data_IF_793199022524
#
_entry.id   IF_793199022524
#
_cell.length_a   1.000
_cell.length_b   1.000
_cell.length_c   1.000
_cell.angle_alpha   90.00
_cell.angle_beta   90.00
_cell.angle_gamma   90.00
#
_symmetry.space_group_name_H-M   'P 1'
#
loop_
_entity.id
_entity.type
_entity.pdbx_description
1 polymer ?
#
# COMPACT_ATOMS: atom_id res chain seq x y z
N UNK A 1 -3.04 -6.08 -40.28
CA UNK A 1 -2.79 -5.39 -41.71
C UNK A 1 -4.20 -4.55 -41.96
N UNK A 2 -5.12 -5.19 -42.33
CA UNK A 2 -6.63 -4.80 -43.06
C UNK A 2 -6.50 -3.52 -42.16
N UNK A 3 -6.31 -3.68 -40.28
CA UNK A 3 -6.92 -2.89 -39.52
C UNK A 3 -5.87 -1.21 -39.02
N UNK A 4 -4.54 -1.77 -39.88
CA UNK A 4 -3.78 -0.50 -40.26
C UNK A 4 -4.09 0.68 -41.24
N UNK A 5 -4.76 -0.07 -42.17
CA UNK A 5 -5.25 0.52 -43.04
C UNK A 5 -6.39 0.98 -43.51
N UNK A 6 -7.31 0.83 -42.25
CA UNK A 6 -8.76 1.03 -42.66
C UNK A 6 -9.18 2.61 -42.25
N UNK A 7 -8.03 3.19 -42.05
CA UNK A 7 -8.81 5.07 -41.36
C UNK A 7 -8.19 6.01 -42.34
N UNK A 8 -8.63 7.00 -42.61
CA UNK A 8 -8.23 7.81 -43.95
C UNK A 8 -7.29 8.69 -43.66
N UNK A 9 -7.09 8.85 -41.81
CA UNK A 9 -6.46 9.68 -40.98
C UNK A 9 -4.77 8.95 -41.07
N UNK A 10 -4.21 7.81 -41.81
CA UNK A 10 -3.62 6.97 -41.31
C UNK A 10 -2.30 7.55 -40.21
N UNK A 11 -1.90 8.61 -40.26
CA UNK A 11 -0.78 9.04 -39.39
C UNK A 11 -0.99 9.17 -37.64
N UNK A 12 -2.21 9.57 -37.67
CA UNK A 12 -3.19 10.06 -36.31
C UNK A 12 -3.50 8.60 -36.21
N UNK A 13 -4.19 7.85 -36.60
CA UNK A 13 -4.83 6.72 -36.03
C UNK A 13 -3.74 5.64 -36.02
N UNK A 14 -2.24 5.20 -36.84
CA UNK A 14 -1.32 4.43 -36.58
C UNK A 14 -0.64 4.63 -35.43
N UNK A 15 -0.22 6.34 -35.01
CA UNK A 15 0.16 6.59 -33.95
C UNK A 15 -0.49 6.35 -32.87
N UNK A 16 -1.71 6.78 -32.76
CA UNK A 16 -2.63 6.46 -31.19
C UNK A 16 -2.83 4.78 -31.16
N UNK A 17 -2.53 4.24 -31.97
CA UNK A 17 -2.77 3.06 -32.50
C UNK A 17 -1.95 2.20 -31.56
N UNK A 18 -0.86 2.25 -32.01
CA UNK A 18 0.79 1.56 -31.56
C UNK A 18 0.53 2.54 -29.75
N UNK A 19 0.56 3.80 -29.77
CA UNK A 19 0.23 4.04 -28.56
C UNK A 19 -0.51 3.14 -27.51
N UNK A 20 -2.20 2.93 -27.88
CA UNK A 20 -3.00 2.27 -27.49
C UNK A 20 -2.37 0.62 -26.94
N UNK A 21 -1.66 -0.03 -28.45
CA UNK A 21 -0.73 -0.95 -28.04
C UNK A 21 -0.33 -1.30 -26.69
N UNK A 22 0.93 -0.03 -26.81
CA UNK A 22 1.60 -0.26 -26.09
C UNK A 22 0.87 0.03 -24.63
N UNK A 23 0.30 0.90 -24.05
CA UNK A 23 -0.55 0.50 -23.26
C UNK A 23 -1.32 -0.56 -22.38
N UNK A 24 -1.72 -1.07 -23.78
CA UNK A 24 -2.46 -2.72 -23.30
C UNK A 24 -1.28 -3.38 -22.44
N UNK A 25 -0.26 -3.49 -23.13
CA UNK A 25 0.65 -4.10 -23.23
C UNK A 25 1.33 -3.80 -21.54
N UNK A 26 1.55 -2.81 -21.23
CA UNK A 26 1.73 -1.88 -19.63
C UNK A 26 0.67 -2.51 -19.05
N UNK A 27 -0.46 -1.92 -19.38
CA UNK A 27 -1.43 -2.27 -17.83
C UNK A 27 -1.54 -3.76 -17.85
N UNK A 28 -1.59 -4.71 -18.85
CA UNK A 28 -1.25 -6.05 -18.85
C UNK A 28 -0.46 -6.54 -18.06
N UNK A 29 0.91 -6.34 -18.39
CA UNK A 29 1.92 -6.93 -17.95
C UNK A 29 2.27 -5.96 -16.24
N UNK A 30 2.01 -5.12 -16.19
CA UNK A 30 2.13 -4.85 -14.92
C UNK A 30 1.86 -5.33 -13.52
N UNK A 31 0.78 -5.96 -13.88
CA UNK A 31 -0.10 -6.88 -12.95
C UNK A 31 1.36 -7.76 -12.22
N UNK A 32 2.32 -7.90 -12.45
CA UNK A 32 3.84 -9.11 -12.20
C UNK A 32 4.12 -8.13 -10.80
N UNK A 33 4.22 -6.48 -10.54
CA UNK A 33 4.37 -6.15 -9.33
C UNK A 33 4.32 -6.00 -8.69
N UNK A 34 2.77 -6.80 -8.00
CA UNK A 34 1.47 -7.43 -7.43
C UNK A 34 0.64 -5.49 -6.94
N UNK A 35 0.80 -4.94 -5.68
CA UNK A 35 0.07 -4.07 -5.39
C UNK A 35 0.84 -2.72 -5.85
N UNK A 36 2.30 -2.61 -6.18
CA UNK A 36 3.34 -1.52 -6.71
C UNK A 36 2.42 -1.07 -8.09
N UNK A 37 2.36 -2.37 -8.59
CA UNK A 37 1.60 -2.40 -10.08
C UNK A 37 0.25 -2.18 -10.00
N UNK A 38 -0.70 -2.76 -9.28
CA UNK A 38 -2.07 -2.32 -9.38
C UNK A 38 -2.49 -2.51 -7.92
N UNK A 39 -3.43 -1.93 -7.22
CA UNK A 39 -3.88 -2.71 -5.73
C UNK A 39 -4.76 -3.70 -6.07
N UNK A 40 -5.63 -3.66 -6.89
CA UNK A 40 -6.10 -5.23 -7.15
C UNK A 40 -5.84 -5.71 -8.49
N UNK A 41 -6.07 -7.27 -9.09
CA UNK A 41 -5.94 -7.85 -10.04
C UNK A 41 -6.81 -7.64 -10.95
N UNK A 42 -6.76 -7.06 -12.40
CA UNK A 42 -7.75 -6.66 -13.19
C UNK A 42 -7.44 -7.88 -14.65
N UNK A 43 -8.59 -7.90 -14.96
CA UNK A 43 -8.74 -9.08 -16.01
C UNK A 43 -8.97 -8.22 -17.11
N UNK A 44 -7.40 -7.58 -17.56
CA UNK A 44 -7.68 -7.02 -19.15
C UNK A 44 -7.07 -7.72 -19.91
N UNK A 45 -8.05 -7.91 -21.12
CA UNK A 45 -8.11 -8.65 -22.37
C UNK A 45 -7.90 -8.00 -23.82
N UNK A 46 -7.75 -8.99 -25.07
CA UNK A 46 -7.49 -8.28 -26.06
C UNK A 46 -9.04 -7.93 -26.98
N UNK A 47 -10.08 -8.42 -26.03
CA UNK A 47 -11.66 -7.82 -26.49
C UNK A 47 -11.30 -5.76 -26.06
N UNK A 48 -10.74 -5.30 -24.89
CA UNK A 48 -10.56 -4.23 -24.74
C UNK A 48 -10.12 -3.55 -25.67
N UNK A 49 -8.83 -4.13 -26.14
CA UNK A 49 -8.26 -3.33 -27.04
C UNK A 49 -8.90 -3.43 -28.23
N UNK A 50 -9.43 -4.78 -28.70
CA UNK A 50 -10.15 -4.50 -29.91
C UNK A 50 -11.09 -3.59 -30.27
N UNK A 51 -12.00 -3.64 -29.06
CA UNK A 51 -13.33 -2.43 -29.12
C UNK A 51 -12.62 -1.19 -28.65
N UNK A 52 -11.60 -0.75 -28.40
CA UNK A 52 -10.65 0.27 -28.37
C UNK A 52 -11.00 1.12 -29.70
N UNK A 53 -10.18 0.17 -30.24
CA UNK A 53 -9.21 0.33 -31.57
C UNK A 53 -10.64 0.71 -32.86
N UNK A 54 -11.37 -0.11 -32.60
CA UNK A 54 -13.03 0.74 -33.16
C UNK A 54 -13.34 2.11 -32.38
N UNK A 55 -13.59 2.26 -31.56
CA UNK A 55 -14.02 3.51 -31.08
C UNK A 55 -12.79 4.57 -31.85
N UNK A 56 -11.64 4.28 -31.36
CA UNK A 56 -10.68 5.41 -32.21
C UNK A 56 -10.80 5.56 -33.95
N UNK A 57 -11.32 4.52 -34.76
CA UNK A 57 -11.47 4.78 -35.74
C UNK A 57 -12.94 5.39 -36.01
N UNK A 58 -13.49 5.19 -35.19
CA UNK A 58 -15.08 6.03 -35.51
C UNK A 58 -15.31 7.73 -35.01
N UNK A 59 -14.85 7.56 -33.73
CA UNK A 59 -14.31 9.00 -33.43
C UNK A 59 -13.23 9.69 -34.64
N UNK A 60 -12.41 9.85 -34.93
CA UNK A 60 -11.40 9.67 -35.58
C UNK A 60 -11.85 10.15 -37.33
N UNK A 61 -13.11 9.00 -37.77
CA UNK A 61 -13.59 9.47 -38.82
C UNK A 61 -14.59 10.70 -39.02
N UNK A 62 -15.23 10.72 -37.74
CA UNK A 62 -16.49 11.24 -37.47
C UNK A 62 -16.06 12.67 -36.97
N UNK A 63 -14.73 12.94 -36.73
CA UNK A 63 -14.26 14.62 -35.84
C UNK A 63 -12.94 15.11 -36.92
N UNK A 64 -13.14 15.85 -37.38
CA UNK A 64 -12.09 16.87 -38.30
C UNK A 64 -10.76 17.12 -37.46
N UNK A 65 -10.78 16.82 -36.19
CA UNK A 65 -9.64 17.18 -35.12
C UNK A 65 -9.40 15.84 -34.02
N UNK A 66 -8.44 15.42 -33.76
CA UNK A 66 -8.43 14.25 -32.75
C UNK A 66 -8.73 14.85 -31.65
N UNK A 67 -9.80 14.40 -31.03
CA UNK A 67 -10.59 14.69 -29.54
C UNK A 67 -9.56 14.16 -28.97
N UNK A 68 -8.55 14.12 -28.27
CA UNK A 68 -7.32 13.54 -27.18
C UNK A 68 -8.35 13.32 -26.10
N UNK A 69 -8.68 14.52 -25.14
CA UNK A 69 -9.81 14.28 -23.71
C UNK A 69 -10.64 13.03 -23.70
N UNK A 70 -11.33 13.24 -25.32
CA UNK A 70 -12.61 11.88 -25.04
C UNK A 70 -12.11 10.75 -25.20
N UNK A 71 -10.78 10.98 -25.98
CA UNK A 71 -10.36 9.14 -26.26
C UNK A 71 -9.56 8.83 -24.97
N UNK A 72 -9.28 9.57 -24.34
CA UNK A 72 -9.10 9.33 -23.11
C UNK A 72 -9.76 9.19 -22.10
N UNK A 73 -10.64 9.94 -21.58
CA UNK A 73 -12.01 9.26 -21.05
C UNK A 73 -12.35 8.32 -21.85
N UNK A 74 -12.92 7.74 -23.02
CA UNK A 74 -13.51 6.55 -23.36
C UNK A 74 -12.32 5.12 -23.01
N UNK A 75 -11.36 5.48 -23.01
CA UNK A 75 -10.39 4.30 -22.71
C UNK A 75 -10.03 3.87 -21.65
N UNK A 76 -9.37 5.24 -20.88
CA UNK A 76 -9.56 5.29 -19.45
C UNK A 76 -10.98 4.92 -18.18
N UNK A 77 -12.17 5.53 -18.64
CA UNK A 77 -12.70 5.31 -17.44
C UNK A 77 -14.59 4.17 -18.01
N UNK A 78 -14.01 4.11 -19.46
CA UNK A 78 -15.34 3.32 -20.15
C UNK A 78 -14.78 2.20 -20.06
N UNK A 79 -14.26 1.51 -20.94
CA UNK A 79 -12.96 0.24 -21.73
C UNK A 79 -12.05 -0.15 -20.70
N UNK A 80 -11.31 0.35 -20.26
CA UNK A 80 -10.55 -0.25 -19.11
C UNK A 80 -10.66 -0.03 -17.69
N UNK A 81 -11.38 1.14 -17.71
CA UNK A 81 -12.01 1.72 -16.54
C UNK A 81 -13.16 0.89 -15.92
N UNK A 82 -14.38 0.31 -16.71
CA UNK A 82 -15.35 -0.65 -16.57
C UNK A 82 -14.74 -1.75 -15.38
N UNK A 83 -13.58 -2.64 -15.78
CA UNK A 83 -12.89 -3.16 -15.21
C UNK A 83 -12.07 -2.80 -13.61
N UNK A 84 -11.84 -1.39 -13.37
CA UNK A 84 -11.25 -1.20 -12.25
C UNK A 84 -12.03 -0.62 -11.13
N UNK A 85 -11.88 -1.08 -10.23
CA UNK A 85 -12.96 -0.81 -8.71
C UNK A 85 -12.01 0.08 -7.69
N UNK A 86 -10.65 0.37 -8.03
CA UNK A 86 -9.90 1.22 -6.80
C UNK A 86 -9.84 2.12 -7.93
N UNK A 87 -10.19 3.36 -6.29
CA UNK A 87 -9.79 4.56 -7.56
C UNK A 87 -8.54 5.40 -7.66
N UNK A 88 -7.45 4.47 -6.82
CA UNK A 88 -6.09 5.10 -7.39
C UNK A 88 -5.58 4.25 -8.43
N UNK A 89 -6.08 2.90 -8.73
CA UNK A 89 -5.97 2.35 -10.14
C UNK A 89 -6.79 3.15 -11.15
N UNK A 90 -7.57 3.48 -10.79
CA UNK A 90 -8.64 4.22 -11.72
C UNK A 90 -7.49 5.59 -12.20
N UNK A 91 -6.96 6.34 -11.12
CA UNK A 91 -6.01 7.36 -11.11
C UNK A 91 -5.00 7.18 -12.04
N UNK A 92 -4.06 5.61 -12.19
CA UNK A 92 -3.56 5.06 -12.70
C UNK A 92 -3.54 5.02 -14.37
N UNK A 93 -4.57 4.50 -14.50
CA UNK A 93 -5.07 4.02 -15.85
C UNK A 93 -5.72 5.34 -16.71
N UNK A 94 -5.97 6.30 -15.83
CA UNK A 94 -6.22 7.29 -16.57
C UNK A 94 -5.09 8.65 -16.99
N UNK A 95 -3.82 8.34 -15.69
CA UNK A 95 -2.66 8.90 -15.99
C UNK A 95 -1.81 8.60 -16.92
N UNK A 96 -2.07 6.82 -17.65
CA UNK A 96 -1.10 6.51 -18.47
C UNK A 96 -1.55 6.83 -19.89
N UNK A 97 -3.14 6.86 -19.96
CA UNK A 97 -3.65 7.39 -20.80
C UNK A 97 -3.01 9.22 -21.21
N UNK A 98 -3.24 9.71 -20.61
CA UNK A 98 -2.76 11.16 -20.24
C UNK A 98 -1.39 11.66 -20.96
N UNK A 99 -0.71 10.62 -20.28
CA UNK A 99 0.65 10.70 -20.62
C UNK A 99 1.34 9.90 -22.17
N UNK A 100 0.44 9.13 -22.75
CA UNK A 100 0.61 8.53 -24.09
C UNK A 100 -0.49 8.82 -24.90
N UNK A 101 -1.37 9.35 -24.66
CA UNK A 101 -1.94 10.13 -26.05
C UNK A 101 -2.49 11.27 -25.53
N UNK A 102 -1.99 12.45 -26.19
CA UNK A 102 -1.29 13.68 -26.05
C UNK A 102 -1.10 14.60 -27.09
N UNK A 103 -1.32 15.42 -27.25
CA UNK A 103 -1.07 16.40 -28.57
C UNK A 103 0.18 16.47 -28.95
N UNK A 104 1.41 16.15 -28.24
CA UNK A 104 2.78 16.50 -28.55
C UNK A 104 3.01 15.15 -29.20
N UNK A 105 2.31 14.07 -29.05
CA UNK A 105 2.83 12.32 -29.66
C UNK A 105 2.93 12.98 -31.24
N UNK A 106 1.99 13.68 -31.58
CA UNK A 106 2.05 14.39 -33.22
C UNK A 106 3.51 14.91 -33.67
N UNK A 107 4.10 15.51 -32.60
CA UNK A 107 5.32 16.46 -32.73
C UNK A 107 6.40 15.96 -33.11
N UNK A 108 6.30 14.32 -32.84
CA UNK A 108 7.73 12.87 -32.88
C UNK A 108 8.67 13.34 -31.40
N UNK A 109 8.54 13.72 -30.40
CA UNK A 109 8.89 13.97 -29.38
C UNK A 109 8.84 12.79 -28.06
N UNK A 110 7.63 11.98 -28.50
CA UNK A 110 7.01 11.50 -27.19
C UNK A 110 7.64 10.20 -27.62
N UNK A 111 8.25 9.80 -26.10
CA UNK A 111 8.80 8.47 -25.57
C UNK A 111 7.84 7.96 -24.96
N UNK A 112 7.64 6.49 -25.53
CA UNK A 112 6.53 5.50 -24.41
C UNK A 112 7.30 4.95 -23.13
N UNK A 113 8.31 4.83 -23.68
CA UNK A 113 9.33 4.29 -22.12
C UNK A 113 10.50 4.55 -22.57
N UNK A 114 11.88 5.12 -21.48
CA UNK A 114 13.20 5.64 -21.97
C UNK A 114 13.57 4.43 -22.53
N UNK A 115 13.96 5.17 -23.57
CA UNK A 115 14.87 4.71 -24.77
C UNK A 115 13.60 3.98 -25.83
N UNK A 116 12.11 3.76 -25.71
CA UNK A 116 11.79 3.71 -26.66
C UNK A 116 10.86 4.70 -26.90
N UNK A 117 11.37 5.76 -28.24
CA UNK A 117 10.03 6.57 -29.07
C UNK A 117 8.83 5.75 -29.38
N UNK A 118 7.98 6.84 -29.58
CA UNK A 118 6.62 6.52 -30.81
C UNK A 118 7.42 6.19 -32.25
N UNK A 119 7.03 5.29 -32.73
CA UNK A 119 7.45 4.92 -34.40
C UNK A 119 6.73 6.45 -34.69
N UNK A 120 7.12 6.61 -35.66
CA UNK A 120 6.34 7.11 -36.84
C UNK A 120 5.48 5.90 -38.50
N UNK A 121 4.53 6.73 -38.81
CA UNK A 121 3.76 5.74 -40.07
C UNK A 121 4.92 4.61 -40.42
N UNK A 122 4.33 3.55 -40.52
CA UNK A 122 5.08 2.46 -41.26
C UNK A 122 3.95 1.78 -41.40
N UNK A 123 4.73 0.20 -42.35
CA UNK A 123 3.52 -0.70 -42.93
C UNK A 123 3.80 -1.56 -41.71
N UNK A 124 2.98 -2.56 -41.30
CA UNK A 124 2.60 -3.68 -40.63
C UNK A 124 4.27 -4.47 -40.73
N UNK A 125 4.83 -4.91 -41.11
CA UNK A 125 6.18 -5.48 -41.21
C UNK A 125 6.98 -4.30 -40.72
N UNK A 126 7.22 -2.96 -41.02
CA UNK A 126 8.02 -2.05 -40.56
C UNK A 126 7.66 -1.74 -38.65
N UNK A 127 6.47 -2.21 -38.57
CA UNK A 127 6.22 -1.96 -36.88
C UNK A 127 7.01 -3.44 -36.31
N UNK A 128 7.15 -4.36 -36.30
CA UNK A 128 7.44 -5.67 -36.07
C UNK A 128 8.81 -5.31 -35.54
N UNK A 129 9.76 -4.82 -37.14
CA UNK A 129 10.96 -4.61 -36.88
C UNK A 129 11.43 -3.03 -36.18
N UNK A 130 10.51 -2.44 -36.01
CA UNK A 130 10.61 -1.52 -35.10
C UNK A 130 10.76 -1.99 -33.94
N UNK A 131 9.98 -2.98 -32.92
CA UNK A 131 9.65 -3.20 -31.92
C UNK A 131 10.89 -4.48 -31.72
N UNK A 132 11.36 -4.92 -32.52
CA UNK A 132 12.58 -5.74 -32.47
C UNK A 132 13.72 -5.04 -32.08
N UNK A 133 13.82 -4.00 -32.88
CA UNK A 133 15.19 -3.62 -32.91
C UNK A 133 15.27 -1.95 -31.62
N UNK A 134 14.07 -1.55 -31.19
CA UNK A 134 13.67 -0.76 -30.80
C UNK A 134 13.36 -0.76 -29.34
N UNK A 135 12.86 -1.98 -29.26
CA UNK A 135 12.07 -2.09 -27.67
C UNK A 135 12.94 -2.63 -26.40
N UNK A 136 13.87 -2.00 -25.74
CA UNK A 136 14.64 -2.23 -24.26
C UNK A 136 14.71 -3.02 -23.91
N UNK A 137 15.34 -4.36 -23.52
CA UNK A 137 15.11 -5.79 -22.57
C UNK A 137 14.07 -4.92 -21.53
N UNK A 138 13.41 -5.86 -20.66
CA UNK A 138 12.25 -5.73 -20.30
C UNK A 138 13.11 -5.73 -18.50
N UNK A 139 12.21 -4.34 -18.33
CA UNK A 139 12.80 -4.04 -16.54
C UNK A 139 11.51 -3.08 -16.40
N UNK A 140 11.45 -2.52 -14.84
CA UNK A 140 10.34 -1.79 -14.62
C UNK A 140 10.22 -0.28 -15.03
N UNK A 141 11.10 0.08 -15.89
CA UNK A 141 10.78 0.91 -16.75
C UNK A 141 9.89 1.73 -17.83
N UNK A 142 9.76 0.18 -18.36
CA UNK A 142 9.30 0.20 -19.25
C UNK A 142 7.56 0.23 -18.74
N UNK A 143 7.01 -0.07 -17.44
CA UNK A 143 5.83 0.15 -17.13
C UNK A 143 6.05 1.68 -16.29
N UNK A 144 7.05 2.40 -16.43
CA UNK A 144 7.10 3.87 -15.47
C UNK A 144 7.39 3.59 -13.84
N UNK A 145 7.75 2.54 -13.42
CA UNK A 145 8.31 2.06 -12.24
C UNK A 145 9.65 2.18 -11.87
N UNK A 146 10.30 2.39 -10.76
CA UNK A 146 12.34 2.62 -10.19
C UNK A 146 12.07 0.72 -10.42
N UNK A 147 13.44 0.27 -10.33
CA UNK A 147 13.48 -0.76 -10.95
C UNK A 147 13.84 -1.26 -9.27
N UNK A 148 13.25 -0.85 -8.34
CA UNK A 148 13.44 -1.40 -7.12
C UNK A 148 12.11 -2.57 -6.79
N UNK A 149 11.48 -2.14 -7.97
CA UNK A 149 10.07 -3.13 -8.27
C UNK A 149 10.57 -4.49 -8.66
N UNK A 150 11.34 -4.62 -9.17
CA UNK A 150 12.01 -5.65 -9.53
C UNK A 150 12.25 -6.67 -8.24
N UNK A 151 12.99 -5.87 -7.28
CA UNK A 151 13.57 -6.72 -6.74
C UNK A 151 12.50 -7.08 -5.60
N UNK A 152 11.38 -6.86 -4.99
CA UNK A 152 10.36 -6.76 -4.95
C UNK A 152 9.59 -7.83 -5.07
N UNK A 153 8.99 -8.11 -6.82
CA UNK A 153 8.49 -8.76 -7.18
C UNK A 153 9.35 -10.61 -7.30
N UNK A 154 10.77 -10.44 -7.48
CA UNK A 154 11.34 -11.50 -7.38
C UNK A 154 11.25 -12.36 -5.71
N UNK A 155 11.68 -10.99 -4.64
CA UNK A 155 11.71 -11.91 -3.59
C UNK A 155 10.65 -12.34 -3.33
N UNK A 156 9.67 -11.52 -3.48
CA UNK A 156 7.61 -12.54 -3.26
C UNK A 156 7.39 -13.71 -3.82
N UNK A 157 8.20 -13.65 -5.05
CA UNK A 157 8.33 -15.24 -6.10
C UNK A 157 8.83 -16.07 -5.51
N UNK A 158 10.09 -15.88 -4.65
CA UNK A 158 11.01 -16.52 -4.13
C UNK A 158 10.31 -17.04 -2.82
N UNK A 159 9.88 -16.18 -2.26
CA UNK A 159 9.44 -16.81 -0.59
C UNK A 159 7.84 -17.56 -0.96
N UNK A 160 7.27 -17.21 -2.14
CA UNK A 160 6.20 -18.29 -2.16
C UNK A 160 6.57 -19.69 -3.00
N UNK A 161 7.83 -19.78 -3.79
CA UNK A 161 8.39 -20.82 -3.71
C UNK A 161 8.66 -21.67 -2.60
N UNK A 162 9.72 -20.81 -1.85
CA UNK A 162 9.76 -21.74 -0.26
C UNK A 162 8.78 -22.14 0.59
N UNK A 163 7.79 -21.23 0.18
CA UNK A 163 6.37 -21.69 0.99
C UNK A 163 5.92 -23.03 0.63
N UNK A 164 5.54 -23.26 -1.28
CA UNK A 164 5.18 -24.39 -1.49
C UNK A 164 6.31 -25.40 -1.27
N UNK A 165 7.65 -25.16 -1.69
CA UNK A 165 8.51 -26.28 -0.72
C UNK A 165 8.37 -26.59 0.53
N UNK A 166 7.85 -25.81 1.50
CA UNK A 166 7.66 -26.31 3.03
C UNK A 166 6.49 -27.16 2.88
N UNK A 167 5.80 -26.75 2.43
CA UNK A 167 4.26 -27.26 2.35
C UNK A 167 4.09 -28.87 1.77
N UNK A 168 5.20 -29.12 0.73
CA UNK A 168 5.06 -30.11 -0.21
C UNK A 168 6.22 -31.13 1.03
N UNK A 169 6.64 -31.01 2.29
CA UNK A 169 7.66 -31.70 2.96
C UNK A 169 6.69 -32.35 3.42
N UNK A 170 7.33 -34.23 3.41
CA UNK A 170 6.75 -34.92 4.27
C UNK A 170 6.72 -34.46 6.19
N UNK A 171 5.57 -34.39 6.55
CA UNK A 171 4.89 -34.55 7.47
C UNK A 171 5.13 -35.18 8.70
N UNK A 172 5.00 -36.20 8.29
CA UNK A 172 5.48 -37.69 9.13
C UNK A 172 6.92 -38.60 9.28
N UNK A 173 8.00 -37.25 8.67
CA UNK A 173 9.15 -38.08 9.04
C UNK A 173 9.89 -37.53 10.36
N UNK A 174 9.18 -36.94 11.55
CA UNK A 174 9.43 -37.35 12.70
C UNK A 174 9.92 -38.66 13.45
N UNK A 175 10.22 -39.79 13.20
CA UNK A 175 10.52 -40.74 13.79
C UNK A 175 11.84 -41.47 13.50
N UNK A 176 12.65 -39.99 13.60
CA UNK A 176 14.52 -40.69 14.11
C UNK A 176 14.59 -40.44 14.94
N UNK A 177 15.30 -41.04 15.79
CA UNK A 177 16.10 -41.32 17.33
C UNK A 177 17.08 -40.12 16.86
N UNK A 178 17.00 -39.35 17.75
CA UNK A 178 17.98 -38.00 17.90
C UNK A 178 16.90 -36.91 18.18
N UNK A 179 17.83 -36.51 19.72
CA UNK A 179 17.12 -35.11 20.69
C UNK A 179 16.77 -34.35 19.79
N UNK A 180 16.11 -34.01 18.86
CA UNK A 180 15.06 -32.68 18.40
C UNK A 180 14.11 -32.50 19.18
N UNK A 181 14.17 -31.02 19.95
CA UNK A 181 13.37 -30.44 20.97
C UNK A 181 11.98 -31.07 19.76
N UNK A 182 11.12 -31.61 20.64
CA UNK A 182 9.60 -32.16 19.99
C UNK A 182 8.80 -30.42 19.85
N UNK A 183 7.69 -30.71 18.66
CA UNK A 183 7.07 -29.70 18.44
C UNK A 183 6.04 -29.21 19.35
N UNK A 184 5.77 -29.71 20.23
CA UNK A 184 4.72 -29.54 21.89
C UNK A 184 6.05 -28.65 22.26
N UNK A 185 7.06 -29.46 22.71
CA UNK A 185 7.69 -28.81 23.70
C UNK A 185 8.18 -27.02 23.07
N UNK A 186 8.58 -27.04 21.93
CA UNK A 186 8.72 -25.87 21.03
C UNK A 186 7.42 -24.78 21.27
N UNK A 187 6.19 -25.17 20.95
CA UNK A 187 5.35 -24.67 21.15
C UNK A 187 5.29 -23.86 22.69
N UNK A 188 5.02 -24.64 23.65
CA UNK A 188 5.12 -24.77 24.58
C UNK A 188 5.57 -23.44 25.56
N UNK A 189 7.43 -23.75 25.02
CA UNK A 189 8.47 -22.57 25.69
C UNK A 189 7.79 -21.33 24.54
N UNK A 190 7.49 -21.54 23.38
CA UNK A 190 6.82 -20.24 23.06
C UNK A 190 5.78 -19.51 23.84
N UNK A 191 4.59 -20.48 23.52
CA UNK A 191 3.07 -19.61 24.39
C UNK A 191 3.31 -19.51 26.00
N UNK A 192 4.47 -20.15 26.71
CA UNK A 192 4.82 -19.71 28.04
C UNK A 192 5.54 -18.32 27.73
N UNK A 193 6.52 -17.70 27.03
CA UNK A 193 6.93 -16.39 26.90
C UNK A 193 6.23 -15.46 26.67
N UNK A 194 5.46 -15.98 25.64
CA UNK A 194 3.70 -15.19 25.42
C UNK A 194 2.70 -14.53 26.68
N UNK A 195 2.64 -15.40 27.80
CA UNK A 195 2.17 -15.14 28.36
C UNK A 195 2.56 -14.49 29.00
N UNK A 196 3.79 -14.67 29.88
CA UNK A 196 4.44 -13.85 30.50
C UNK A 196 4.92 -12.75 29.98
N UNK A 197 5.09 -12.75 28.94
CA UNK A 197 5.10 -10.99 28.37
C UNK A 197 3.70 -9.83 27.76
N UNK A 198 2.22 -10.88 28.12
CA UNK A 198 1.19 -10.00 27.81
C UNK A 198 0.99 -9.46 28.76
N UNK A 199 0.79 -7.84 29.10
CA UNK A 199 0.47 -6.85 29.57
C UNK A 199 -1.05 -6.92 30.31
N UNK A 200 -1.37 -6.49 31.31
CA UNK A 200 -2.89 -6.43 32.04
C UNK A 200 -3.85 -5.81 30.84
N UNK A 201 -4.92 -6.06 30.95
CA UNK A 201 -5.94 -5.18 30.39
C UNK A 201 -5.96 -3.86 30.80
N UNK A 202 -6.58 -3.03 29.81
CA UNK A 202 -6.92 -1.48 30.45
C UNK A 202 -7.63 -1.53 30.82
N UNK A 203 -8.04 -0.97 32.25
CA UNK A 203 -9.43 -0.81 32.92
C UNK A 203 -9.97 0.53 32.51
N UNK A 204 -11.33 0.14 31.18
CA UNK A 204 -11.79 1.18 30.69
C UNK A 204 -12.64 2.31 31.47
N UNK A 205 -12.97 1.73 32.47
CA UNK A 205 -13.65 2.68 33.55
C UNK A 205 -13.40 3.65 34.40
N UNK A 206 -11.89 3.08 35.31
CA UNK A 206 -10.91 4.20 35.78
C UNK A 206 -10.36 5.05 34.67
N UNK A 207 -9.67 4.55 33.35
CA UNK A 207 -9.53 5.58 32.69
C UNK A 207 -10.46 6.81 32.29
N UNK A 208 -11.99 6.67 31.93
CA UNK A 208 -12.78 7.65 31.75
C UNK A 208 -12.91 8.29 32.81
N UNK A 209 -13.19 7.71 34.21
CA UNK A 209 -12.83 8.95 35.70
C UNK A 209 -11.61 9.78 35.04
N UNK A 210 -10.93 8.85 34.99
CA UNK A 210 -9.14 10.28 34.81
C UNK A 210 -9.14 11.35 34.60
N UNK A 211 -10.32 11.21 33.19
CA UNK A 211 -10.70 12.11 32.21
C UNK A 211 -11.05 13.47 32.47
N UNK A 212 -10.92 14.56 32.90
CA UNK A 212 -12.00 15.77 33.35
C UNK A 212 -12.49 15.95 31.94
N UNK A 213 -12.10 16.25 30.76
CA UNK A 213 -12.79 16.85 29.50
C UNK A 213 -12.43 15.98 28.29
N UNK A 214 -13.77 15.49 27.81
CA UNK A 214 -13.49 14.45 26.94
C UNK A 214 -13.06 14.88 25.06
N UNK A 215 -12.03 15.27 25.02
CA UNK A 215 -11.45 15.89 23.90
C UNK A 215 -11.55 14.71 22.81
N UNK A 216 -11.49 14.95 21.52
CA UNK A 216 -11.83 13.81 20.17
C UNK A 216 -10.22 12.65 20.38
N UNK A 217 -9.37 13.46 21.18
CA UNK A 217 -8.26 12.46 21.25
C UNK A 217 -8.31 11.53 22.44
N UNK A 218 -8.73 11.70 23.71
CA UNK A 218 -9.43 10.93 24.29
C UNK A 218 -10.10 9.77 24.29
N UNK A 219 -11.21 10.28 23.30
CA UNK A 219 -11.69 9.39 22.82
C UNK A 219 -11.77 8.09 21.91
N UNK A 220 -10.26 8.93 21.06
CA UNK A 220 -9.30 7.68 20.20
C UNK A 220 -8.92 6.32 21.10
N UNK A 221 -8.10 7.36 22.26
CA UNK A 221 -7.17 6.42 23.30
C UNK A 221 -8.36 5.70 23.52
N UNK A 222 -9.64 5.63 24.25
CA UNK A 222 -10.65 4.93 24.58
C UNK A 222 -10.83 3.35 24.08
N UNK A 223 -11.09 4.28 22.43
CA UNK A 223 -11.40 2.89 21.34
C UNK A 223 -10.57 2.14 20.77
N UNK A 224 -9.23 2.43 21.01
CA UNK A 224 -8.18 2.01 20.99
C UNK A 224 -7.57 1.05 22.09
N UNK A 225 -7.93 1.64 23.21
CA UNK A 225 -7.97 0.45 24.53
C UNK A 225 -8.84 -0.38 24.26
N UNK A 226 -10.11 -0.34 24.08
CA UNK A 226 -11.15 -1.23 23.93
C UNK A 226 -10.61 -2.25 23.32
N UNK A 227 -9.86 -2.12 21.88
CA UNK A 227 -9.79 -3.05 20.52
C UNK A 227 -8.70 -3.98 21.30
N UNK A 228 -7.65 -3.20 22.04
CA UNK A 228 -6.18 -3.93 22.14
C UNK A 228 -6.90 -4.61 23.69
N UNK A 229 -7.72 -4.06 24.22
CA UNK A 229 -8.40 -5.55 25.30
C UNK A 229 -9.15 -6.48 24.10
N UNK A 230 -9.74 -6.32 23.22
CA UNK A 230 -10.28 -7.19 22.70
C UNK A 230 -9.07 -8.22 22.30
N UNK A 231 -8.05 -7.83 21.11
CA UNK A 231 -7.23 -8.49 21.08
C UNK A 231 -6.61 -9.66 21.74
N UNK A 232 -6.09 -8.77 23.21
CA UNK A 232 -5.38 -9.24 24.25
C UNK A 232 -5.72 -10.57 24.92
N UNK A 233 -7.38 -10.67 25.13
CA UNK A 233 -7.96 -11.08 26.01
C UNK A 233 -8.07 -12.82 25.20
N UNK A 234 -8.77 -12.44 23.79
CA UNK A 234 -8.33 -13.41 23.44
C UNK A 234 -7.20 -14.53 22.97
N UNK A 235 -6.02 -14.10 23.16
CA UNK A 235 -4.93 -14.32 22.98
C UNK A 235 -4.48 -15.21 23.83
N UNK A 236 -4.52 -14.03 25.16
CA UNK A 236 -4.69 -15.19 26.77
C UNK A 236 -5.67 -16.19 26.87
N UNK A 237 -6.61 -16.15 26.24
CA UNK A 237 -7.59 -17.85 26.27
C UNK A 237 -7.46 -18.51 25.41
N UNK A 238 -6.81 -17.87 24.50
CA UNK A 238 -6.27 -19.30 23.56
C UNK A 238 -5.13 -19.67 23.79
N UNK A 239 -4.21 -19.05 24.40
CA UNK A 239 -3.11 -19.69 24.88
C UNK A 239 -3.23 -20.67 26.29
N UNK A 240 -3.89 -20.25 27.10
CA UNK A 240 -4.44 -20.78 28.20
C UNK A 240 -5.35 -22.08 27.91
N UNK A 241 -5.65 -22.10 27.57
CA UNK A 241 -6.85 -23.12 26.40
C UNK A 241 -5.93 -24.33 26.06
N UNK A 242 -4.68 -23.64 24.48
CA UNK A 242 -4.08 -24.25 24.90
C UNK A 242 -3.20 -25.42 25.69
N UNK A 243 -2.37 -24.24 26.51
CA UNK A 243 -1.98 -25.14 27.55
C UNK A 243 -2.02 -26.50 28.37
N UNK A 244 -3.57 -25.54 28.82
CA UNK A 244 -4.91 -27.19 29.34
C UNK A 244 -4.64 -28.13 28.41
N UNK A 245 -4.83 -28.15 27.02
CA UNK A 245 -5.24 -29.58 26.01
C UNK A 245 -3.81 -29.93 26.27
N UNK A 246 -2.43 -29.13 26.18
CA UNK A 246 -0.90 -29.80 25.71
C UNK A 246 -0.67 -30.63 27.50
N UNK A 247 -1.70 -30.07 28.51
CA UNK A 247 -1.57 -30.46 29.96
C UNK A 247 -2.34 -32.27 29.76
N UNK A 248 -3.07 -32.32 29.09
CA UNK A 248 -4.46 -32.92 29.00
C UNK A 248 -5.26 -32.62 30.30
N UNK A 249 -5.62 -31.79 30.47
CA UNK A 249 -6.41 -31.18 31.03
C UNK A 249 -8.00 -30.77 30.27
N UNK A 250 -7.73 -30.71 29.46
CA UNK A 250 -9.04 -30.10 28.58
C UNK A 250 -8.61 -30.68 27.49
N UNK A 251 -9.35 -31.63 26.27
CA UNK A 251 -9.76 -32.08 25.53
C UNK A 251 -9.24 -31.43 24.01
N UNK A 252 -8.24 -31.93 23.56
CA UNK A 252 -7.81 -30.96 22.38
C UNK A 252 -8.52 -31.02 21.47
N UNK A 253 -9.19 -29.47 20.92
CA UNK A 253 -10.49 -29.05 19.54
C UNK A 253 -9.31 -28.75 18.74
N UNK A 254 -9.92 -28.82 17.68
CA UNK A 254 -9.49 -28.40 16.27
C UNK A 254 -9.08 -26.97 15.96
N UNK A 255 -9.49 -26.43 17.04
CA UNK A 255 -9.03 -24.88 17.29
C UNK A 255 -7.67 -24.47 18.04
N UNK A 256 -7.54 -25.73 18.43
CA UNK A 256 -6.24 -25.84 19.34
C UNK A 256 -5.31 -26.58 18.16
N UNK A 257 -5.33 -27.40 18.21
CA UNK A 257 -4.76 -27.68 17.05
C UNK A 257 -3.93 -26.77 15.68
N UNK A 258 -4.89 -25.90 15.46
CA UNK A 258 -4.80 -24.50 14.15
C UNK A 258 -3.71 -24.21 15.13
N UNK A 259 -4.49 -23.75 16.22
CA UNK A 259 -3.13 -22.47 17.16
C UNK A 259 -2.25 -22.78 17.23
N UNK A 260 -1.46 -24.13 17.53
CA UNK A 260 -0.37 -25.32 17.77
C UNK A 260 0.39 -25.33 16.26
N UNK A 261 -0.17 -25.56 15.73
CA UNK A 261 0.35 -25.41 14.12
C UNK A 261 0.45 -24.12 13.47
N UNK A 262 -0.06 -22.77 13.52
CA UNK A 262 0.59 -21.65 13.58
C UNK A 262 1.43 -20.79 14.19
N UNK A 263 1.35 -21.25 15.68
CA UNK A 263 2.92 -21.10 16.74
C UNK A 263 3.84 -21.96 16.10
N UNK A 264 3.72 -23.18 15.38
CA UNK A 264 5.09 -24.00 15.11
C UNK A 264 5.26 -23.73 13.93
N UNK A 265 4.58 -23.02 12.98
CA UNK A 265 5.11 -22.56 11.97
C UNK A 265 5.50 -20.95 11.67
N UNK A 266 5.64 -20.17 12.56
CA UNK A 266 6.06 -18.73 13.03
C UNK A 266 4.67 -18.00 12.07
N UNK A 267 3.73 -18.28 12.32
CA UNK A 267 2.46 -17.66 11.16
C UNK A 267 1.43 -17.05 12.68
N UNK A 268 1.01 -15.58 12.48
CA UNK A 268 -0.23 -15.04 13.23
C UNK A 268 -1.48 -16.11 12.75
N UNK A 269 -2.00 -16.35 13.98
CA UNK A 269 -3.49 -17.41 13.91
C UNK A 269 -4.16 -16.55 13.50
N UNK A 270 -5.14 -17.03 12.49
CA UNK A 270 -6.58 -16.45 11.56
C UNK A 270 -7.49 -15.87 13.01
N UNK A 271 -7.38 -16.42 14.02
CA UNK A 271 -8.71 -16.20 14.88
C UNK A 271 -8.06 -14.66 15.83
N UNK A 272 -6.47 -14.75 15.75
CA UNK A 272 -6.40 -13.32 16.37
C UNK A 272 -6.02 -12.20 14.96
N UNK A 273 -5.76 -12.97 13.54
CA UNK A 273 -6.02 -11.66 12.43
C UNK A 273 -7.17 -11.02 12.60
N UNK A 274 -8.00 -11.78 12.49
CA UNK A 274 -9.51 -11.37 12.51
C UNK A 274 -9.80 -9.93 13.87
N UNK A 275 -9.13 -10.10 14.87
CA UNK A 275 -9.44 -8.87 15.92
C UNK A 275 -8.39 -7.98 15.72
N UNK A 276 -7.13 -7.91 14.81
CA UNK A 276 -5.65 -7.49 15.00
C UNK A 276 -5.91 -6.47 14.01
N UNK A 277 -4.88 -5.64 13.77
CA UNK A 277 -4.86 -4.71 12.90
C UNK A 277 -3.70 -5.61 11.29
N UNK A 278 -4.09 -5.27 10.35
CA UNK A 278 -3.39 -5.49 9.19
C UNK A 278 -1.74 -5.70 9.40
N UNK A 279 -1.13 -6.95 9.23
CA UNK A 279 0.15 -7.30 9.02
C UNK A 279 0.86 -8.37 8.09
N UNK A 280 1.80 -8.01 7.72
CA UNK A 280 2.52 -9.07 6.88
C UNK A 280 3.52 -10.21 7.08
N UNK A 281 3.95 -9.74 9.12
CA UNK A 281 5.08 -10.04 9.92
C UNK A 281 4.85 -11.31 10.30
N UNK A 282 5.84 -12.30 10.48
CA UNK A 282 5.66 -13.11 11.22
C UNK A 282 5.21 -12.94 12.40
N UNK A 283 4.80 -14.19 13.09
CA UNK A 283 4.50 -14.01 14.59
C UNK A 283 5.81 -13.49 15.77
N UNK A 284 6.26 -14.02 15.47
CA UNK A 284 7.63 -13.47 16.81
C UNK A 284 7.74 -11.93 16.40
N UNK A 285 7.85 -11.25 15.12
CA UNK A 285 7.71 -10.28 14.77
C UNK A 285 6.47 -9.23 15.05
N UNK A 286 5.23 -10.05 14.75
CA UNK A 286 4.12 -9.28 14.59
C UNK A 286 3.67 -8.84 16.71
N UNK A 287 4.14 -10.08 17.70
CA UNK A 287 3.92 -10.16 19.11
C UNK A 287 4.50 -9.10 19.19
N UNK A 288 6.17 -9.14 19.49
CA UNK A 288 7.43 -7.74 19.12
C UNK A 288 6.84 -6.33 19.02
N UNK A 289 6.09 -6.14 17.88
CA UNK A 289 4.99 -4.77 17.39
C UNK A 289 4.06 -4.56 18.35
N UNK A 290 3.14 -5.92 18.67
CA UNK A 290 1.62 -5.67 19.46
C UNK A 290 2.37 -5.09 21.30
N UNK A 291 3.60 -5.66 21.51
CA UNK A 291 3.94 -5.32 22.82
C UNK A 291 3.70 -3.85 23.07
N UNK A 292 4.86 -3.33 21.82
CA UNK A 292 5.25 -1.79 21.69
C UNK A 292 3.80 -1.35 21.65
N UNK A 293 3.32 -1.77 20.79
CA UNK A 293 1.42 -0.78 20.68
C UNK A 293 0.84 -0.51 22.26
N UNK A 294 0.92 -1.72 22.88
CA UNK A 294 0.32 -2.03 23.91
C UNK A 294 1.53 -0.76 24.84
N UNK A 295 2.55 -0.03 24.69
CA UNK A 295 3.57 0.77 25.66
C UNK A 295 3.20 1.94 25.21
N UNK A 296 3.21 2.48 23.91
CA UNK A 296 2.43 3.18 23.36
C UNK A 296 1.20 3.73 23.72
N UNK A 297 0.09 2.85 23.77
CA UNK A 297 -0.96 3.24 24.46
C UNK A 297 -0.98 3.71 26.14
N UNK A 298 -0.53 2.63 26.73
CA UNK A 298 -0.49 3.19 28.25
C UNK A 298 0.42 4.02 28.34
N UNK A 299 1.60 4.79 27.73
CA UNK A 299 1.88 6.28 27.82
C UNK A 299 0.97 7.42 27.42
N UNK A 300 0.35 7.07 26.73
CA UNK A 300 -0.76 7.55 26.47
C UNK A 300 -1.48 8.02 26.84
N UNK A 301 -2.14 6.89 27.63
CA UNK A 301 -3.47 6.99 28.33
C UNK A 301 -3.10 7.38 30.03
N UNK A 302 -1.27 7.41 30.45
CA UNK A 302 -1.35 7.38 31.60
C UNK A 302 -1.72 9.17 32.20
N UNK A 303 -1.76 10.33 31.60
CA UNK A 303 -1.75 11.63 31.29
C UNK A 303 -2.76 11.80 30.73
N UNK A 304 -3.10 11.16 29.40
CA UNK A 304 -4.12 11.57 28.26
C UNK A 304 -3.59 12.70 27.67
N UNK A 305 -2.08 13.35 27.74
CA UNK A 305 -1.77 14.22 26.79
C UNK A 305 -0.97 13.62 25.99
N UNK A 306 -1.50 14.45 24.49
CA UNK A 306 -0.90 13.93 23.37
C UNK A 306 0.45 14.22 23.23
N UNK A 307 1.20 12.71 22.80
CA UNK A 307 2.62 12.67 22.77
C UNK A 307 3.16 13.65 21.93
N UNK A 308 4.78 13.90 22.13
CA UNK A 308 5.01 15.22 21.73
C UNK A 308 5.74 14.12 19.94
N UNK A 309 5.51 13.15 19.43
CA UNK A 309 5.21 12.54 17.92
C UNK A 309 4.38 11.41 18.45
N UNK A 310 3.36 11.15 17.20
CA UNK A 310 2.74 9.81 17.80
C UNK A 310 2.98 9.06 16.59
N UNK A 311 3.17 7.71 16.72
CA UNK A 311 3.38 6.47 15.67
C UNK A 311 2.05 6.16 15.38
N UNK A 312 1.77 6.67 14.28
CA UNK A 312 0.53 6.55 13.50
C UNK A 312 0.15 5.03 13.02
N UNK A 313 1.03 4.12 12.92
CA UNK A 313 0.95 2.89 12.37
C UNK A 313 0.33 1.78 13.55
N UNK A 314 0.74 2.44 15.00
CA UNK A 314 0.96 1.90 16.61
C UNK A 314 -0.91 1.79 16.52
N UNK A 315 -2.35 2.60 16.27
CA UNK A 315 -3.16 2.57 16.29
C UNK A 315 -3.87 1.28 15.37
N UNK A 316 -4.89 0.83 15.59
CA UNK A 316 -5.68 -0.38 15.04
C UNK A 316 -6.45 0.84 14.42
N UNK A 317 -7.31 1.81 14.62
CA UNK A 317 -7.72 3.00 13.36
C UNK A 317 -6.66 4.11 13.33
N UNK A 318 -6.13 4.25 12.34
CA UNK A 318 -5.04 5.42 12.10
C UNK A 318 -6.12 6.66 11.73
N UNK A 319 -7.20 6.43 11.29
CA UNK A 319 -8.31 7.21 10.93
C UNK A 319 -8.69 8.34 11.90
N UNK A 320 -9.46 7.41 12.65
CA UNK A 320 -9.98 7.70 14.14
C UNK A 320 -9.00 9.18 14.35
N UNK A 321 -7.87 9.00 14.40
CA UNK A 321 -6.62 9.97 15.38
C UNK A 321 -6.54 11.01 14.21
N UNK A 322 -6.67 10.82 12.82
CA UNK A 322 -6.54 11.77 11.71
C UNK A 322 -7.78 13.00 11.97
N UNK A 323 -8.93 11.78 12.10
CA UNK A 323 -10.34 12.37 12.54
C UNK A 323 -9.85 13.82 13.16
N UNK A 324 -9.13 13.12 14.63
CA UNK A 324 -9.80 13.74 16.00
C UNK A 324 -8.64 14.96 15.79
N UNK A 325 -7.87 15.43 14.51
CA UNK A 325 -7.29 16.08 14.57
C UNK A 325 -8.03 17.08 14.03
N UNK A 326 -8.63 17.16 12.93
CA UNK A 326 -9.27 17.49 12.06
C UNK A 326 -10.55 17.99 13.42
N UNK A 327 -10.94 17.34 13.84
CA UNK A 327 -12.49 17.95 14.88
C UNK A 327 -11.61 18.87 16.39
N UNK A 328 -10.54 18.88 16.59
CA UNK A 328 -9.92 19.62 17.48
C UNK A 328 -9.42 21.13 16.68
N UNK A 329 -9.01 20.72 15.46
CA UNK A 329 -8.62 22.07 15.05
C UNK A 329 -9.78 23.17 14.61
N UNK A 330 -10.80 22.24 14.39
CA UNK A 330 -12.00 22.67 13.36
C UNK A 330 -12.99 23.56 14.96
N UNK A 331 -13.05 22.54 16.11
CA UNK A 331 -13.31 23.34 17.06
C UNK A 331 -12.77 24.77 17.76
N UNK A 332 -11.27 24.63 17.72
CA UNK A 332 -10.54 25.41 17.93
C UNK A 332 -10.61 26.85 17.38
N UNK A 333 -10.47 26.54 15.83
CA UNK A 333 -10.48 27.51 15.29
C UNK A 333 -12.17 28.44 14.41
N UNK A 334 -13.29 27.62 15.13
CA UNK A 334 -14.65 27.46 14.68
C UNK A 334 -15.21 27.12 13.43
N UNK A 335 -14.10 26.16 12.51
CA UNK A 335 -14.41 25.82 11.27
C UNK A 335 -14.73 25.15 10.74
N UNK A 336 -15.96 25.12 10.05
CA UNK A 336 -16.84 24.04 9.66
C UNK A 336 -15.61 22.26 9.28
N UNK A 337 -16.27 21.61 10.10
CA UNK A 337 -15.31 20.20 9.70
C UNK A 337 -15.80 19.49 8.10
N UNK A 338 -16.46 19.94 7.45
CA UNK A 338 -16.77 19.43 6.11
C UNK A 338 -15.90 19.99 5.44
N UNK A 339 -15.05 21.00 5.12
CA UNK A 339 -14.22 21.57 4.25
C UNK A 339 -12.70 21.35 4.78
N UNK A 340 -12.58 21.11 6.28
CA UNK A 340 -11.23 20.65 6.65
C UNK A 340 -10.59 19.36 5.54
N UNK A 341 -9.39 19.76 5.33
CA UNK A 341 -8.42 19.13 4.41
C UNK A 341 -7.30 18.95 5.03
N UNK A 342 -7.15 17.64 5.84
CA UNK A 342 -5.30 17.67 6.00
C UNK A 342 -4.14 17.80 5.42
N UNK A 343 -3.38 18.66 5.54
CA UNK A 343 -2.01 18.67 5.03
C UNK A 343 -1.21 18.43 5.60
N UNK A 344 -0.21 17.68 4.91
CA UNK A 344 1.06 17.18 5.49
C UNK A 344 2.77 17.68 5.47
N UNK A 345 3.64 17.95 5.91
CA UNK A 345 4.62 19.04 6.38
C UNK A 345 5.40 17.99 6.62
N UNK A 346 6.44 17.61 5.67
CA UNK A 346 7.34 16.79 6.28
C UNK A 346 8.34 17.27 6.58
N UNK A 347 8.87 17.08 7.88
CA UNK A 347 10.13 17.68 8.59
C UNK A 347 11.37 17.65 8.34
N UNK A 348 12.63 18.07 8.51
CA UNK A 348 13.61 17.74 8.81
C UNK A 348 14.18 16.79 9.95
N UNK A 349 13.57 16.69 11.02
CA UNK A 349 13.92 16.38 12.50
C UNK A 349 13.27 14.96 12.60
N UNK A 350 13.61 14.03 13.21
CA UNK A 350 13.16 12.68 13.72
C UNK A 350 12.83 12.93 15.19
N UNK A 351 12.11 11.97 15.53
CA UNK A 351 11.37 11.92 16.62
C UNK A 351 11.84 12.11 17.90
N UNK A 352 13.49 11.93 17.98
CA UNK A 352 14.39 12.46 18.98
C UNK A 352 14.12 13.76 19.27
N UNK A 353 14.06 14.68 18.44
CA UNK A 353 14.08 15.87 18.33
C UNK A 353 13.18 16.73 18.70
N UNK A 354 11.91 15.87 18.91
CA UNK A 354 10.62 16.89 19.51
C UNK A 354 10.24 16.40 21.22
N UNK A 355 10.53 17.55 21.58
CA UNK A 355 10.26 17.56 23.63
C UNK A 355 8.46 17.59 23.82
N UNK A 356 7.93 17.98 22.57
CA UNK A 356 6.73 18.80 23.05
C UNK A 356 5.50 18.47 21.74
N UNK A 357 4.55 18.28 22.20
CA UNK A 357 3.31 18.39 20.83
C UNK A 357 3.53 19.54 20.50
N UNK A 358 2.59 19.80 19.26
CA UNK A 358 2.65 20.66 18.52
C UNK A 358 1.11 21.72 19.27
N UNK A 359 1.11 23.02 18.79
CA UNK A 359 0.33 24.15 19.94
C UNK A 359 -1.08 23.50 18.70
N UNK A 360 -0.93 22.74 17.26
CA UNK A 360 -2.32 22.72 16.82
C UNK A 360 -2.28 21.22 16.36
N UNK A 361 -2.26 20.59 15.53
CA UNK A 361 -2.28 19.71 14.63
C UNK A 361 -1.38 17.96 15.23
N UNK A 362 -1.05 17.69 14.92
CA UNK A 362 0.25 15.89 15.30
C UNK A 362 1.56 16.34 14.72
N UNK A 363 2.45 15.83 15.27
CA UNK A 363 3.62 15.12 14.44
C UNK A 363 3.39 13.99 14.32
N UNK A 364 3.55 13.30 13.34
CA UNK A 364 3.67 11.66 13.57
C UNK A 364 4.57 10.99 12.76
N UNK A 365 5.43 10.04 13.40
CA UNK A 365 6.45 9.24 12.53
C UNK A 365 6.32 7.81 12.40
N UNK A 366 6.89 7.19 11.77
CA UNK A 366 6.96 6.01 11.57
C UNK A 366 6.32 5.46 9.94
N UNK A 367 6.23 6.50 9.09
CA UNK A 367 5.85 6.16 8.10
C UNK A 367 7.18 5.92 7.02
N UNK A 368 7.09 4.94 6.21
CA UNK A 368 7.63 4.21 4.86
C UNK A 368 7.61 5.03 3.57
N UNK A 369 8.03 5.29 2.77
CA UNK A 369 7.61 5.78 1.33
C UNK A 369 8.28 4.47 0.21
N UNK A 370 6.92 3.85 -0.60
CA UNK A 370 7.12 3.19 -1.33
C UNK A 370 7.21 3.99 -3.07
N UNK A 371 8.31 3.30 -3.69
CA UNK A 371 8.14 3.76 -5.13
C UNK A 371 9.38 4.73 -5.00
N UNK A 372 9.39 6.10 -4.11
CA UNK A 372 10.28 7.33 -4.42
C UNK A 372 11.01 7.14 -2.69
N UNK A 373 11.85 8.70 -2.58
CA UNK A 373 11.91 8.78 -1.64
C UNK A 373 11.92 10.22 -1.25
N UNK A 374 11.69 10.66 0.26
CA UNK A 374 11.82 11.79 0.55
C UNK A 374 13.34 12.47 0.68
N UNK A 375 13.54 13.92 -0.01
CA UNK A 375 14.75 14.62 0.25
C UNK A 375 14.47 15.54 0.98
N UNK A 376 15.58 14.87 2.32
CA UNK A 376 14.90 15.76 3.42
C UNK A 376 15.87 17.42 3.38
N UNK A 377 16.37 16.99 2.62
CA UNK A 377 17.33 18.93 2.31
C UNK A 377 16.22 19.70 1.56
N UNK A 378 15.83 19.10 0.09
CA UNK A 378 14.90 19.58 -0.53
C UNK A 378 13.62 19.83 -0.25
N UNK A 379 13.25 18.97 0.63
CA UNK A 379 11.93 19.19 1.22
C UNK A 379 10.96 18.92 -0.08
N UNK A 380 11.05 17.84 -1.20
CA UNK A 380 10.37 17.08 -2.02
C UNK A 380 10.34 15.80 -2.08
N UNK A 381 9.62 15.60 -3.08
CA UNK A 381 9.98 13.79 -3.48
C UNK A 381 10.93 13.66 -4.26
N UNK A 382 11.50 12.56 -4.41
CA UNK A 382 12.85 12.56 -5.06
C UNK A 382 12.70 11.25 -5.55
N UNK A 383 13.59 10.67 -6.86
CA UNK A 383 13.99 9.24 -6.97
C UNK A 383 14.21 8.42 -6.15
N UNK A 384 13.76 7.06 -5.65
CA UNK A 384 14.37 6.12 -4.95
C UNK A 384 15.93 5.81 -4.94
N UNK A 385 16.54 5.50 -4.32
CA UNK A 385 17.87 4.73 -4.60
C UNK A 385 17.67 3.49 -4.85
N UNK A 386 18.67 2.91 -5.80
CA UNK A 386 19.19 1.16 -5.81
C UNK A 386 18.97 0.53 -4.76
N UNK A 387 18.35 -0.27 -4.15
CA UNK A 387 18.38 -1.08 -3.57
C UNK A 387 17.66 -0.39 -1.92
N UNK A 388 17.00 0.52 -2.05
CA UNK A 388 16.83 1.29 -0.49
C UNK A 388 14.69 1.11 -1.88
N UNK A 389 14.28 0.09 -0.99
CA UNK A 389 12.84 -0.61 -1.42
C UNK A 389 11.68 1.03 -0.73
N UNK A 390 12.23 0.65 0.57
CA UNK A 390 11.28 1.66 1.20
C UNK A 390 11.58 2.73 2.49
N UNK A 391 12.67 3.70 1.83
CA UNK A 391 13.17 4.43 2.62
C UNK A 391 11.98 4.99 3.86
N UNK A 392 12.50 4.96 4.79
CA UNK A 392 12.06 5.77 6.34
C UNK A 392 11.78 7.23 5.71
N UNK A 393 10.48 7.64 6.10
CA UNK A 393 9.82 9.39 6.17
C UNK A 393 10.39 9.74 7.53
N UNK A 394 10.73 10.97 7.40
CA UNK A 394 11.08 11.97 8.94
C UNK A 394 9.48 12.11 9.31
N UNK A 395 9.88 12.70 10.28
CA UNK A 395 8.17 12.99 11.75
C UNK A 395 7.62 14.07 10.01
N UNK A 396 6.53 13.71 10.10
CA UNK A 396 5.67 14.41 9.70
C UNK A 396 4.55 15.63 10.58
N UNK A 397 4.69 16.42 10.37
CA UNK A 397 3.63 17.70 10.48
C UNK A 397 2.49 17.59 10.34
N UNK A 398 1.51 17.25 10.50
CA UNK A 398 -0.03 17.14 10.02
C UNK A 398 -1.05 18.41 10.50
N UNK A 399 -0.82 19.18 9.18
CA UNK A 399 -1.82 20.63 9.42
C UNK A 399 -2.79 21.38 8.10
N UNK A 400 -3.29 22.36 8.59
CA UNK A 400 -4.09 22.83 7.59
C UNK A 400 -3.16 23.59 6.65
N UNK A 401 -3.01 23.25 5.42
CA UNK A 401 -2.21 24.70 4.34
C UNK A 401 -3.00 23.48 3.15
N UNK A 402 -2.47 24.40 1.36
CA UNK A 402 -2.61 23.73 0.63
C UNK A 402 -1.20 23.07 -0.33
N UNK A 403 -1.06 21.82 -1.06
CA UNK A 403 0.29 21.11 -1.36
C UNK A 403 -0.54 20.00 -2.59
N UNK A 404 0.58 20.06 -3.30
CA UNK A 404 0.67 19.36 -4.70
C UNK A 404 0.41 18.23 -5.39
N UNK A 405 0.82 16.73 -4.49
CA UNK A 405 0.68 15.80 -4.63
C UNK A 405 -0.17 14.98 -4.07
N UNK A 406 -1.37 14.35 -4.17
CA UNK A 406 -2.27 13.70 -3.58
C UNK A 406 -1.40 12.45 -3.52
N UNK A 407 -1.25 11.75 -2.31
CA UNK A 407 0.20 10.59 -1.99
C UNK A 407 -0.95 9.74 -1.30
N UNK A 408 -1.23 8.75 -1.58
CA UNK A 408 -2.01 7.57 -0.86
C UNK A 408 -1.12 6.96 0.30
N UNK A 409 -1.84 6.68 0.95
CA UNK A 409 -1.68 6.38 2.49
C UNK A 409 -1.89 4.81 2.73
N UNK A 410 -1.15 3.89 3.16
CA UNK A 410 -1.26 2.17 3.10
C UNK A 410 -0.99 2.20 4.92
N UNK A 411 -2.14 0.82 5.40
CA UNK A 411 -1.38 0.47 6.41
C UNK A 411 -0.13 -0.62 6.23
N UNK A 412 -0.13 -1.13 5.23
CA UNK A 412 0.75 -2.05 4.93
C UNK A 412 0.98 -2.32 3.50
N UNK A 413 2.18 -2.89 2.99
CA UNK A 413 2.32 -3.00 1.29
C UNK A 413 1.16 -3.66 0.39
N UNK A 414 0.10 -4.47 1.38
CA UNK A 414 -1.11 -4.63 0.96
C UNK A 414 -1.86 -4.01 0.37
N UNK A 415 -1.61 -2.85 -0.48
CA UNK A 415 -2.52 -1.75 -0.37
C UNK A 415 -3.91 -2.31 -0.94
N UNK A 416 -4.74 -1.12 -1.58
CA UNK A 416 -6.45 -1.82 -1.40
C UNK A 416 -7.09 -1.35 0.09
N UNK A 417 -7.20 -2.46 0.44
CA UNK A 417 -8.23 -2.67 1.51
C UNK A 417 -7.70 -1.56 2.55
N UNK A 418 -5.80 -1.74 2.66
CA UNK A 418 -5.58 -0.93 3.76
C UNK A 418 -5.33 0.19 3.75
N UNK A 419 -6.13 1.02 2.63
CA UNK A 419 -5.75 2.54 2.75
C UNK A 419 -6.25 3.33 3.84
N UNK A 420 -5.81 4.05 4.20
CA UNK A 420 -5.97 4.50 5.81
C UNK A 420 -6.00 6.59 4.99
N UNK A 421 -5.49 6.96 4.40
CA UNK A 421 -5.52 8.58 3.89
C UNK A 421 -4.93 9.17 2.92
N UNK A 422 -5.06 10.14 2.31
CA UNK A 422 -4.40 10.64 1.41
C UNK A 422 -2.75 12.10 1.92
N UNK A 423 -1.87 11.95 1.95
CA UNK A 423 -1.34 13.01 2.24
C UNK A 423 -0.78 13.70 1.04
N UNK A 424 -1.16 15.01 1.18
CA UNK A 424 -0.56 15.90 0.29
C UNK A 424 1.01 16.18 -0.10
N UNK A 425 1.80 15.36 -0.45
CA UNK A 425 3.40 16.06 -0.35
C UNK A 425 3.59 17.36 -1.82
N UNK A 426 5.03 17.48 -1.34
CA UNK A 426 5.49 18.67 -1.91
C UNK A 426 6.39 17.90 -3.03
N UNK A 427 6.03 18.24 -4.47
CA UNK A 427 6.68 17.57 -5.67
C UNK A 427 7.06 18.77 -6.48
N UNK A 428 8.55 19.23 -7.62
CA UNK A 428 8.90 19.66 -8.44
C UNK A 428 8.51 19.16 -10.04
N UNK A 429 8.47 17.63 -9.63
CA UNK A 429 8.08 17.12 -11.05
C UNK A 429 6.70 17.08 -11.39
N UNK A 430 6.23 16.92 -12.25
CA UNK A 430 4.77 16.72 -13.24
C UNK A 430 4.09 15.17 -12.16
N UNK A 431 3.26 15.87 -11.06
CA UNK A 431 2.50 14.54 -10.15
C UNK A 431 2.40 13.35 -11.05
N UNK A 432 2.03 13.32 -12.62
CA UNK A 432 2.00 11.85 -13.05
C UNK A 432 3.41 10.57 -12.77
N UNK A 433 4.51 11.54 -13.02
CA UNK A 433 5.78 10.84 -12.48
C UNK A 433 5.14 9.70 -11.68
N UNK A 434 4.84 10.66 -10.44
CA UNK A 434 5.04 9.69 -9.27
C UNK A 434 3.33 8.85 -9.03
N UNK A 435 2.58 9.21 -10.01
CA UNK A 435 1.38 8.47 -10.19
C UNK A 435 1.63 6.91 -10.66
N UNK A 436 2.52 7.00 -11.96
CA UNK A 436 3.01 6.15 -12.56
C UNK A 436 3.80 5.09 -11.92
N UNK A 437 5.06 5.46 -11.22
CA UNK A 437 5.75 5.35 -10.74
C UNK A 437 5.37 4.03 -8.96
N UNK A 438 4.07 4.27 -8.77
CA UNK A 438 2.70 3.82 -7.91
C UNK A 438 3.64 4.05 -6.99
N UNK A 439 4.21 5.73 -6.47
CA UNK A 439 4.45 6.44 -5.23
C UNK A 439 3.39 6.14 -4.15
N UNK A 440 3.10 5.76 -3.13
CA UNK A 440 2.46 5.68 -1.93
C UNK A 440 3.27 5.81 -0.41
N UNK A 441 2.76 6.41 0.71
CA UNK A 441 3.22 6.18 1.93
C UNK A 441 2.82 4.58 2.67
N UNK A 442 3.45 4.11 3.29
CA UNK A 442 3.09 2.64 4.55
C UNK A 442 3.35 2.98 5.93
N UNK A 443 2.91 2.32 6.24
CA UNK A 443 2.68 2.92 8.14
C UNK A 443 4.07 1.84 8.60
N UNK A 444 3.53 0.76 7.97
CA UNK A 444 4.27 -0.68 8.06
C UNK A 444 4.79 -1.26 6.88
N UNK A 445 5.69 -2.32 7.22
CA UNK A 445 6.69 -3.09 5.91
C UNK A 445 6.30 -4.86 5.59
#
# INVERSE_FOLDING_TARGET
>A
QDTLEMCTRENEFKSILFALCYFHAVVAERRKFGPQGWNRSYPFNTGDLTISVNVLYNYLEASSKVPYDDLCYLFGEIMYGGHITDDWDRRLCKTYLEEFIKPEMMEGELLLAPGFPLPGNMDYNGYHQYIDDALPPESPYLYGLHPNAEIGFLTQTSEKLFRILSEMQPRDTSGGEGGVVTREETVKALLEEMLEKLMDEFNIAELMAKVEERTPYAVVAFQECERMNILTSEIKRALKELDLGLKGELTMTSDMENLQNALFLDVVPESWIKRAYPSTASLGSWFADLLTRIKELEAWTGDFSLPSTVWLAGFFNPQSFLTAIMQSTARKNEWPLDKMTLQCDVTKKNREDFASPPREGAYVHGLFMEGARWDAQMGIIADARLKELTPAMPVIFIKDIRSIYPCPVYKTRQRGPTYVWTFNLKTRENPSKWVLAGVALLLQL
#
